data_IF_315287108636
#
_entry.id   IF_315287108636
#
_cell.length_a   1.000
_cell.length_b   1.000
_cell.length_c   1.000
_cell.angle_alpha   90.00
_cell.angle_beta   90.00
_cell.angle_gamma   90.00
#
_symmetry.space_group_name_H-M   'P 1'
#
loop_
_entity.id
_entity.type
_entity.pdbx_description
1 polymer ?
#
# COMPACT_ATOMS: atom_id res chain seq x y z
N UNK A 1 -19.73 -55.91 -22.96
CA UNK A 1 -20.72 -55.09 -23.77
C UNK A 1 -20.38 -53.60 -23.44
N UNK A 2 -20.05 -53.03 -24.16
CA UNK A 2 -19.79 -51.22 -23.99
C UNK A 2 -20.95 -50.68 -24.69
N UNK A 3 -22.16 -50.03 -24.11
CA UNK A 3 -22.82 -49.17 -24.23
C UNK A 3 -22.82 -48.00 -25.37
N UNK A 4 -21.98 -47.68 -25.75
CA UNK A 4 -21.59 -47.14 -26.76
C UNK A 4 -20.09 -46.79 -27.33
N UNK A 5 -19.47 -46.56 -28.63
CA UNK A 5 -17.77 -47.17 -28.96
C UNK A 5 -17.22 -45.58 -28.27
N UNK A 6 -15.73 -46.09 -27.43
CA UNK A 6 -15.13 -45.25 -26.80
C UNK A 6 -14.72 -45.28 -25.82
N UNK A 7 -16.29 -45.55 -24.78
CA UNK A 7 -16.45 -45.75 -23.46
C UNK A 7 -16.29 -47.06 -23.04
N UNK A 8 -15.43 -47.27 -21.58
CA UNK A 8 -15.18 -48.39 -21.13
C UNK A 8 -15.92 -48.58 -19.83
N UNK A 9 -16.82 -49.22 -19.16
CA UNK A 9 -17.07 -49.21 -18.19
C UNK A 9 -16.39 -49.52 -17.00
N UNK A 10 -16.23 -49.07 -16.21
CA UNK A 10 -15.48 -49.01 -15.09
C UNK A 10 -16.35 -49.81 -13.28
N UNK A 11 -16.01 -50.64 -13.09
CA UNK A 11 -16.10 -51.13 -11.54
C UNK A 11 -15.93 -50.36 -10.82
N UNK A 12 -14.95 -49.42 -10.85
CA UNK A 12 -14.33 -48.02 -9.67
C UNK A 12 -13.79 -47.27 -10.20
N UNK A 13 -13.93 -45.82 -9.84
CA UNK A 13 -12.99 -44.92 -10.35
C UNK A 13 -11.77 -44.79 -9.44
N UNK A 14 -11.02 -44.33 -10.07
CA UNK A 14 -9.49 -44.00 -9.08
C UNK A 14 -9.49 -43.26 -8.14
N UNK A 15 -8.67 -43.51 -6.93
CA UNK A 15 -8.85 -42.80 -5.72
C UNK A 15 -8.87 -41.29 -6.61
N UNK A 16 -9.48 -40.31 -5.28
CA UNK A 16 -9.65 -39.20 -5.47
C UNK A 16 -8.02 -38.70 -5.37
N UNK A 17 -7.20 -38.76 -5.88
CA UNK A 17 -5.60 -38.16 -4.99
C UNK A 17 -5.32 -37.03 -5.90
N UNK A 18 -5.61 -36.69 -6.63
CA UNK A 18 -5.12 -35.81 -7.75
C UNK A 18 -5.43 -34.50 -7.40
N UNK A 19 -6.47 -34.55 -6.38
CA UNK A 19 -6.69 -32.90 -5.70
C UNK A 19 -5.41 -32.58 -4.66
N UNK A 20 -4.02 -32.11 -5.21
CA UNK A 20 -3.59 -31.56 -4.09
C UNK A 20 -3.76 -30.59 -3.46
N UNK A 21 -4.01 -31.02 -1.97
CA UNK A 21 -4.29 -29.65 -0.84
C UNK A 21 -2.82 -28.77 -1.12
N UNK A 22 -2.51 -27.69 -2.43
CA UNK A 22 -1.23 -27.31 -2.17
C UNK A 22 -1.81 -25.53 -1.95
N UNK A 23 -0.87 -25.57 -0.63
CA UNK A 23 -1.36 -23.97 -0.37
C UNK A 23 -0.53 -23.01 -1.67
N UNK A 24 -1.52 -22.56 -1.89
CA UNK A 24 -1.19 -21.34 -3.37
C UNK A 24 -0.27 -20.61 -2.50
N UNK A 25 0.88 -20.41 -2.63
CA UNK A 25 2.02 -19.14 -1.78
C UNK A 25 2.17 -18.02 -3.27
N UNK A 26 2.44 -16.88 -2.81
CA UNK A 26 2.40 -15.58 -3.56
C UNK A 26 3.52 -14.69 -3.46
N UNK A 27 4.20 -14.16 -3.75
CA UNK A 27 4.99 -13.44 -3.31
C UNK A 27 4.95 -11.75 -3.50
N UNK A 28 5.66 -11.38 -2.92
CA UNK A 28 5.00 -9.50 -2.98
C UNK A 28 6.19 -8.63 -2.83
N UNK A 29 6.56 -7.36 -2.95
CA UNK A 29 7.72 -6.52 -3.06
C UNK A 29 6.93 -5.65 -2.63
N UNK A 30 7.66 -5.05 -1.26
CA UNK A 30 7.39 -4.24 -0.56
C UNK A 30 8.21 -3.49 -0.87
N UNK A 31 8.00 -2.15 -0.95
CA UNK A 31 8.55 -0.65 -1.88
C UNK A 31 8.10 0.31 -0.06
N UNK A 32 9.36 0.47 0.28
CA UNK A 32 9.35 1.54 1.60
C UNK A 32 9.32 3.04 1.34
N UNK A 33 9.97 3.64 0.32
CA UNK A 33 9.92 4.64 -0.51
C UNK A 33 11.37 5.28 0.49
N UNK A 34 11.01 6.67 0.58
CA UNK A 34 12.33 6.91 1.49
C UNK A 34 12.11 6.66 3.00
N UNK A 35 12.71 5.28 3.17
CA UNK A 35 13.34 5.40 4.50
C UNK A 35 14.60 5.54 4.47
N UNK A 36 14.95 5.89 6.34
CA UNK A 36 16.32 6.00 6.87
C UNK A 36 17.41 4.62 6.16
N UNK A 37 18.18 4.63 5.10
CA UNK A 37 18.44 3.29 4.45
C UNK A 37 19.27 2.43 5.81
N UNK A 38 19.67 2.92 6.67
CA UNK A 38 20.10 1.79 8.19
C UNK A 38 19.00 1.28 9.13
N UNK A 39 17.81 1.48 8.20
CA UNK A 39 16.80 1.29 9.41
C UNK A 39 16.19 -0.51 9.01
N UNK A 40 16.85 -0.44 7.84
CA UNK A 40 16.15 -1.96 7.15
C UNK A 40 17.23 -2.85 7.99
N UNK A 41 18.93 -2.78 7.61
CA UNK A 41 19.76 -3.77 8.19
C UNK A 41 19.78 -3.88 9.89
N UNK A 42 19.33 -2.83 10.78
CA UNK A 42 19.51 -2.77 11.95
C UNK A 42 18.17 -2.94 12.34
N UNK A 43 17.00 -3.13 12.13
CA UNK A 43 15.54 -3.38 12.69
C UNK A 43 15.54 -5.01 13.16
N UNK A 44 15.44 -5.63 13.95
CA UNK A 44 15.24 -6.79 14.43
C UNK A 44 14.02 -7.52 14.16
N UNK A 45 12.91 -6.84 14.07
CA UNK A 45 11.77 -7.13 14.06
C UNK A 45 10.63 -6.39 12.82
N UNK A 46 9.34 -6.75 12.31
CA UNK A 46 8.68 -5.73 11.63
C UNK A 46 7.49 -6.45 11.92
N UNK A 47 6.65 -5.31 11.94
CA UNK A 47 5.31 -5.61 11.93
C UNK A 47 4.06 -5.06 11.08
N UNK A 48 3.36 -5.98 10.50
CA UNK A 48 2.85 -5.60 9.25
C UNK A 48 1.32 -6.25 9.48
N UNK A 49 0.23 -5.52 9.17
CA UNK A 49 -1.25 -5.82 9.69
C UNK A 49 -2.00 -5.09 8.17
N UNK A 50 -2.91 -6.22 8.01
CA UNK A 50 -4.09 -5.61 6.97
C UNK A 50 -4.13 -5.83 5.79
N UNK A 51 -2.55 -6.90 5.17
CA UNK A 51 -2.51 -7.09 4.46
C UNK A 51 -3.10 -7.62 3.19
N UNK A 52 -4.68 -8.23 3.60
CA UNK A 52 -5.78 -8.58 2.95
C UNK A 52 -6.46 -6.91 2.47
N UNK A 53 -6.39 -6.20 3.61
CA UNK A 53 -6.96 -4.80 2.93
C UNK A 53 -6.32 -3.64 2.16
N UNK A 54 -7.08 -2.96 1.18
CA UNK A 54 -6.65 -1.45 0.53
C UNK A 54 -5.49 -1.49 1.42
N UNK A 55 -5.09 -0.84 2.55
CA UNK A 55 -4.38 -0.26 3.15
C UNK A 55 -3.28 -0.85 4.11
N UNK A 56 -2.41 -1.55 3.99
CA UNK A 56 -1.82 -2.32 4.76
C UNK A 56 -1.03 -1.34 5.90
N UNK A 57 -0.75 -2.02 7.40
CA UNK A 57 0.27 -0.99 7.87
C UNK A 57 1.69 -1.67 8.20
N UNK A 58 2.69 -0.80 8.02
CA UNK A 58 3.96 -1.47 8.67
C UNK A 58 4.67 -0.82 9.41
N UNK A 59 4.69 -1.35 10.66
CA UNK A 59 5.93 -0.61 11.65
C UNK A 59 7.29 -1.58 11.42
N UNK A 60 8.13 -0.65 11.48
CA UNK A 60 9.44 -1.13 10.93
C UNK A 60 10.50 -0.02 12.31
N UNK A 61 11.36 -0.24 13.52
CA UNK A 61 12.38 0.48 13.93
C UNK A 61 11.73 1.60 15.06
N UNK A 62 10.30 1.81 14.96
CA UNK A 62 9.47 2.82 15.57
C UNK A 62 8.22 3.44 14.58
N UNK A 63 9.20 3.53 13.08
CA UNK A 63 8.49 4.24 11.99
C UNK A 63 7.08 3.34 11.70
N UNK A 64 5.73 4.18 11.41
CA UNK A 64 4.57 3.90 10.65
C UNK A 64 4.87 3.95 9.59
N UNK A 65 4.63 3.49 8.42
CA UNK A 65 4.61 3.19 7.21
C UNK A 65 2.80 2.79 6.68
N UNK A 66 2.12 3.67 6.06
CA UNK A 66 0.77 3.35 5.51
C UNK A 66 0.86 2.98 3.83
N UNK A 67 0.65 1.63 3.42
CA UNK A 67 0.66 0.96 2.17
C UNK A 67 -0.41 0.75 1.31
N UNK A 68 -0.43 0.80 0.31
CA UNK A 68 -1.29 0.65 -0.86
C UNK A 68 -1.21 -0.21 -2.06
N UNK A 69 -1.59 -1.51 -2.14
CA UNK A 69 -1.60 -2.37 -3.53
C UNK A 69 -1.15 -1.79 -4.49
N UNK A 70 -0.38 -2.35 -5.62
CA UNK A 70 0.05 -2.00 -6.91
C UNK A 70 0.13 -2.90 -7.86
N UNK A 71 -0.42 -3.38 -8.94
CA UNK A 71 -0.64 -3.81 -9.72
C UNK A 71 0.52 -3.54 -10.46
N UNK A 72 1.13 -4.03 -11.02
CA UNK A 72 2.84 -3.91 -12.15
C UNK A 72 2.14 -3.80 -13.16
N UNK A 73 2.93 -3.08 -14.32
CA UNK A 73 3.06 -3.22 -15.43
C UNK A 73 4.36 -3.95 -15.68
N UNK A 74 4.31 -5.17 -15.95
CA UNK A 74 5.49 -6.41 -16.34
C UNK A 74 5.55 -7.36 -15.09
N UNK A 75 6.52 -7.98 -14.95
CA UNK A 75 6.80 -9.21 -14.21
C UNK A 75 8.32 -8.63 -13.37
N UNK A 76 8.40 -8.87 -12.24
CA UNK A 76 9.68 -8.97 -10.99
C UNK A 76 10.12 -9.96 -11.30
N UNK A 77 11.05 -10.59 -10.98
CA UNK A 77 12.01 -11.71 -11.20
C UNK A 77 12.87 -11.60 -9.58
N UNK A 78 12.97 -12.25 -8.60
CA UNK A 78 13.15 -12.37 -7.48
C UNK A 78 14.46 -13.65 -7.10
N UNK A 79 15.75 -13.03 -7.03
CA UNK A 79 17.06 -13.85 -7.24
C UNK A 79 17.57 -13.52 -5.64
N UNK A 80 18.03 -15.11 -4.88
CA UNK A 80 18.51 -15.38 -4.04
C UNK A 80 19.71 -15.39 -4.63
N UNK A 81 20.69 -15.01 -3.87
CA UNK A 81 21.90 -14.93 -3.47
C UNK A 81 22.71 -15.78 -2.57
N UNK A 82 23.62 -16.92 -3.00
CA UNK A 82 23.91 -17.92 -2.07
C UNK A 82 25.38 -18.10 -2.36
N UNK A 83 26.39 -17.61 -1.56
CA UNK A 83 28.06 -17.81 -1.30
C UNK A 83 28.42 -17.31 -2.40
N UNK A 84 28.79 -18.07 -3.78
CA UNK A 84 28.84 -18.05 -5.05
C UNK A 84 28.10 -17.88 -6.33
N UNK A 85 26.78 -18.24 -5.92
CA UNK A 85 25.96 -18.36 -6.80
C UNK A 85 24.68 -17.52 -6.88
N UNK A 86 24.05 -17.01 -7.35
CA UNK A 86 22.72 -16.44 -7.80
C UNK A 86 21.73 -17.26 -8.48
N UNK A 87 20.33 -17.57 -7.84
CA UNK A 87 19.39 -18.91 -8.48
C UNK A 87 18.17 -17.92 -8.42
N UNK A 88 17.46 -18.05 -9.28
CA UNK A 88 16.02 -17.81 -9.50
C UNK A 88 15.04 -18.23 -8.13
N UNK A 89 14.42 -17.52 -7.43
CA UNK A 89 13.47 -17.63 -6.44
C UNK A 89 12.14 -17.42 -6.97
N UNK A 90 11.81 -16.48 -6.98
CA UNK A 90 10.38 -16.64 -7.68
C UNK A 90 9.88 -15.18 -8.71
N UNK A 91 8.83 -14.99 -8.71
CA UNK A 91 8.15 -13.54 -10.19
C UNK A 91 7.25 -13.17 -9.53
N UNK A 92 7.09 -11.64 -9.29
CA UNK A 92 5.79 -11.93 -9.24
C UNK A 92 5.31 -10.55 -10.31
N UNK A 93 4.32 -9.92 -10.20
CA UNK A 93 3.20 -8.59 -10.38
C UNK A 93 2.69 -8.32 -9.63
N UNK A 94 2.72 -7.96 -8.23
CA UNK A 94 2.10 -7.23 -7.14
C UNK A 94 3.12 -6.98 -6.26
N UNK A 95 2.98 -5.39 -6.00
CA UNK A 95 3.40 -4.62 -4.86
C UNK A 95 2.75 -3.85 -3.92
N UNK A 96 3.41 -3.84 -2.76
CA UNK A 96 2.82 -2.50 -1.64
C UNK A 96 3.89 -2.00 -1.47
N UNK A 97 3.42 -0.77 -2.13
CA UNK A 97 3.99 0.35 -1.72
C UNK A 97 3.61 1.05 -0.41
N UNK A 98 4.82 1.75 0.40
CA UNK A 98 4.30 2.31 1.41
C UNK A 98 4.67 3.78 1.80
N UNK A 99 4.14 4.35 2.95
CA UNK A 99 5.06 6.26 2.66
C UNK A 99 4.78 6.33 4.42
N UNK A 100 5.39 6.85 5.19
CA UNK A 100 5.48 7.15 6.43
C UNK A 100 4.43 8.13 6.72
N UNK A 101 4.01 7.60 7.87
CA UNK A 101 2.75 8.74 8.67
C UNK A 101 2.72 8.87 9.63
N UNK A 102 1.81 9.72 10.61
CA UNK A 102 2.37 9.85 11.57
C UNK A 102 0.70 9.54 12.64
N UNK A 103 0.53 8.80 13.93
CA UNK A 103 -0.58 8.37 14.41
C UNK A 103 -1.25 9.59 15.02
N UNK A 104 -2.23 10.02 14.63
CA UNK A 104 -3.21 11.05 15.95
C UNK A 104 -4.34 10.63 16.62
N UNK A 105 -4.43 10.86 17.80
CA UNK A 105 -5.55 10.53 18.34
C UNK A 105 -6.57 11.20 17.58
N UNK A 106 -7.93 10.35 17.52
CA UNK A 106 -8.82 10.60 17.25
C UNK A 106 -9.70 11.43 18.06
N UNK A 107 -9.93 12.91 17.91
CA UNK A 107 -10.64 13.85 18.95
C UNK A 107 -9.61 14.76 19.11
N UNK A 108 -8.39 14.83 19.01
CA UNK A 108 -7.38 15.92 19.17
C UNK A 108 -7.41 17.01 17.74
N UNK A 109 -7.48 16.34 16.71
CA UNK A 109 -7.52 16.96 15.92
C UNK A 109 -8.31 18.31 15.25
N UNK A 110 -8.94 18.90 16.31
CA UNK A 110 -9.69 19.74 16.09
C UNK A 110 -9.42 21.20 16.09
N UNK A 111 -7.91 20.96 17.22
CA UNK A 111 -7.61 22.38 18.00
C UNK A 111 -5.99 23.39 17.08
N UNK A 112 -6.16 22.70 16.09
CA UNK A 112 -4.92 23.38 15.03
C UNK A 112 -5.22 24.03 14.26
N UNK A 113 -6.64 23.50 14.05
CA UNK A 113 -6.71 25.02 12.85
C UNK A 113 -6.88 26.76 12.92
N UNK A 114 -7.43 26.60 13.85
CA UNK A 114 -8.18 28.26 14.57
C UNK A 114 -6.84 28.73 14.98
N UNK A 115 -5.44 28.39 15.45
CA UNK A 115 -4.82 29.21 15.94
C UNK A 115 -3.88 29.96 15.10
N UNK A 116 -4.53 31.06 13.93
CA UNK A 116 -3.86 32.22 14.10
C UNK A 116 -3.55 33.03 15.15
N UNK A 117 -2.18 32.87 15.84
CA UNK A 117 -1.82 33.91 16.68
C UNK A 117 -1.53 35.54 16.15
N UNK A 118 -2.41 36.17 16.54
CA UNK A 118 -1.76 37.28 15.73
C UNK A 118 -0.27 37.28 15.76
N UNK A 119 0.46 38.08 15.08
CA UNK A 119 1.81 38.41 14.31
C UNK A 119 1.55 39.63 15.29
N UNK A 120 2.19 40.18 16.71
CA UNK A 120 1.96 41.23 17.29
C UNK A 120 4.03 41.81 16.24
N UNK A 121 3.45 43.10 15.37
CA UNK A 121 3.94 43.48 14.52
C UNK A 121 5.34 43.99 16.04
N UNK A 122 6.50 44.08 15.94
CA UNK A 122 6.99 44.30 16.82
C UNK A 122 7.57 45.54 17.08
N UNK A 123 7.62 46.58 15.49
CA UNK A 123 7.47 48.07 15.82
C UNK A 123 6.62 48.91 15.91
N UNK A 124 5.40 48.61 15.90
CA UNK A 124 4.20 49.09 16.08
C UNK A 124 3.52 48.82 17.45
N UNK A 125 4.06 47.65 18.16
CA UNK A 125 3.16 46.83 19.56
C UNK A 125 1.29 46.93 18.90
N UNK A 126 0.77 46.75 17.55
CA UNK A 126 -0.61 46.67 17.21
C UNK A 126 -0.81 44.77 16.29
N UNK A 127 -1.53 44.96 16.72
CA UNK A 127 -1.99 43.33 15.67
C UNK A 127 -2.08 43.44 14.37
N UNK A 128 -1.51 42.84 13.69
CA UNK A 128 -1.20 42.24 12.13
C UNK A 128 -2.87 42.60 11.50
N UNK A 129 -3.05 43.40 10.92
CA UNK A 129 -4.24 43.08 10.04
C UNK A 129 -4.53 41.52 9.18
N UNK A 130 -5.63 40.75 9.40
CA UNK A 130 -5.20 39.66 9.03
C UNK A 130 -5.58 39.95 7.17
N UNK A 131 -5.00 38.82 6.86
CA UNK A 131 -5.22 38.46 5.36
C UNK A 131 -6.62 38.36 5.00
N UNK A 132 -6.16 39.43 4.05
CA UNK A 132 -8.01 39.57 2.95
C UNK A 132 -7.87 38.27 2.00
N UNK A 133 -9.21 37.74 2.39
CA UNK A 133 -9.72 36.41 1.99
C UNK A 133 -9.89 37.12 0.07
N UNK A 134 -9.40 36.16 -0.37
CA UNK A 134 -9.22 36.41 -2.13
C UNK A 134 -10.96 35.88 -2.48
N UNK A 135 -11.88 36.47 -2.93
CA UNK A 135 -13.07 36.07 -3.56
C UNK A 135 -12.97 35.29 -4.55
N UNK A 136 -13.27 34.19 -4.46
CA UNK A 136 -13.76 33.50 -6.01
C UNK A 136 -14.65 33.63 -6.76
N UNK A 137 -14.54 34.73 -7.61
CA UNK A 137 -15.45 34.38 -8.91
C UNK A 137 -16.17 33.58 -9.52
N UNK A 138 -17.69 33.29 -9.00
CA UNK A 138 -17.82 32.07 -9.53
C UNK A 138 -18.39 32.50 -11.28
N UNK A 139 -17.76 31.77 -11.97
CA UNK A 139 -18.12 31.31 -12.82
C UNK A 139 -19.36 31.29 -13.86
N UNK A 140 -20.82 32.29 -13.98
CA UNK A 140 -21.85 31.62 -14.44
C UNK A 140 -21.65 30.91 -15.72
N UNK A 141 -21.50 29.41 -15.99
CA UNK A 141 -21.59 28.92 -18.09
C UNK A 141 -23.11 29.69 -18.15
N UNK A 142 -23.16 30.08 -19.17
CA UNK A 142 -23.93 30.21 -19.99
C UNK A 142 -23.96 29.26 -21.30
N UNK A 143 -25.43 28.52 -21.23
CA UNK A 143 -25.90 27.32 -22.02
C UNK A 143 -25.64 28.19 -23.61
N UNK A 144 -24.68 27.46 -24.29
CA UNK A 144 -24.98 27.56 -25.79
C UNK A 144 -26.16 26.57 -26.43
N UNK A 145 -26.71 27.40 -26.62
CA UNK A 145 -27.91 26.35 -27.51
C UNK A 145 -27.89 26.63 -28.93
N UNK A 146 -27.41 25.27 -29.22
CA UNK A 146 -27.70 25.21 -30.65
C UNK A 146 -26.50 23.63 -31.18
#
# INVERSE_FOLDING_TARGET
>A
MSLYPGYHQVNAFRPDNDYEEEEEIFYVTLELGNVEPALIPNCDSYHLVGLDTPTPFLQLAGTILKGWHETLLGTELLFSEHEHAVSYMESTQQRICFREVRLEEKGKAKAKADTFSPVLDRITGKLAPLPRRRRTRKMEVVPEDY
#
